data_IF_688820319751
#
_entry.id   IF_688820319751
#
_cell.length_a   1.000
_cell.length_b   1.000
_cell.length_c   1.000
_cell.angle_alpha   90.00
_cell.angle_beta   90.00
_cell.angle_gamma   90.00
#
_symmetry.space_group_name_H-M   'P 1'
#
loop_
_entity.id
_entity.type
_entity.pdbx_description
1 polymer ?
#
# COMPACT_ATOMS: atom_id res chain seq x y z
N UNK A 1 37.64 23.83 -70.50
CA UNK A 1 38.60 22.28 -70.02
C UNK A 1 38.58 22.30 -68.22
N UNK A 2 39.41 23.46 -68.52
CA UNK A 2 39.23 24.12 -66.65
C UNK A 2 38.68 23.92 -65.07
N UNK A 3 37.36 24.74 -66.18
CA UNK A 3 36.57 24.50 -65.05
C UNK A 3 35.81 22.92 -64.86
N UNK A 4 35.45 22.55 -65.95
CA UNK A 4 35.42 20.66 -65.37
C UNK A 4 36.53 20.15 -64.91
N UNK A 5 37.77 20.33 -64.91
CA UNK A 5 39.04 19.64 -64.35
C UNK A 5 38.45 20.43 -62.60
N UNK A 6 38.82 21.23 -62.45
CA UNK A 6 38.42 21.73 -61.20
C UNK A 6 37.19 21.25 -60.30
N UNK A 7 36.32 20.73 -60.75
CA UNK A 7 34.81 20.36 -60.02
C UNK A 7 35.18 18.79 -60.22
N UNK A 8 35.81 18.03 -61.22
CA UNK A 8 36.13 16.73 -60.63
C UNK A 8 37.46 16.81 -59.14
N UNK A 9 38.22 17.52 -59.25
CA UNK A 9 38.74 17.61 -58.42
C UNK A 9 38.09 18.15 -56.85
N UNK A 10 37.28 18.70 -57.04
CA UNK A 10 36.58 19.18 -55.44
C UNK A 10 35.15 17.88 -55.33
N UNK A 11 34.84 17.55 -56.27
CA UNK A 11 34.39 15.93 -56.42
C UNK A 11 34.77 14.80 -55.45
N UNK A 12 35.70 14.76 -55.88
CA UNK A 12 37.08 14.16 -55.16
C UNK A 12 37.51 14.02 -53.83
N UNK A 13 37.40 15.44 -53.90
CA UNK A 13 38.00 15.62 -52.27
C UNK A 13 36.94 15.76 -51.49
N UNK A 14 35.26 15.13 -51.92
CA UNK A 14 34.23 15.53 -50.92
C UNK A 14 34.00 17.43 -51.16
N UNK A 15 34.36 18.01 -51.65
CA UNK A 15 34.09 19.64 -51.76
C UNK A 15 32.70 19.67 -52.76
N UNK A 16 32.04 20.70 -51.94
CA UNK A 16 30.46 21.37 -53.35
C UNK A 16 31.31 21.43 -54.56
N UNK A 17 30.58 20.99 -55.76
CA UNK A 17 31.16 21.31 -57.31
C UNK A 17 30.49 22.74 -56.87
N UNK A 18 31.00 23.72 -58.37
CA UNK A 18 30.17 24.88 -58.69
C UNK A 18 29.57 24.66 -59.56
N UNK A 19 28.93 23.61 -60.58
CA UNK A 19 27.89 23.27 -61.80
C UNK A 19 27.08 22.84 -60.92
N UNK A 20 26.85 22.45 -59.65
CA UNK A 20 25.49 22.11 -58.70
C UNK A 20 24.87 22.85 -58.15
N UNK A 21 23.38 22.96 -57.91
CA UNK A 21 22.51 24.18 -57.01
C UNK A 21 22.69 24.30 -55.94
N UNK A 22 22.96 25.76 -55.43
CA UNK A 22 23.21 25.79 -54.19
C UNK A 22 22.29 24.99 -53.24
N UNK A 23 22.01 23.99 -53.06
CA UNK A 23 21.14 23.49 -51.89
C UNK A 23 21.91 23.08 -50.62
N UNK A 24 21.05 23.36 -49.32
CA UNK A 24 21.93 22.99 -48.06
C UNK A 24 22.17 21.74 -47.84
N UNK A 25 21.65 20.80 -48.34
CA UNK A 25 21.24 19.49 -48.05
C UNK A 25 22.39 18.55 -49.02
N UNK A 26 23.21 19.21 -50.38
CA UNK A 26 23.97 18.55 -50.92
C UNK A 26 25.09 19.12 -50.38
N UNK A 27 25.26 20.73 -50.30
CA UNK A 27 27.24 20.71 -48.78
C UNK A 27 26.90 19.71 -47.47
N UNK A 28 25.64 20.05 -46.73
CA UNK A 28 25.82 19.37 -45.64
C UNK A 28 26.40 18.47 -45.72
N UNK A 29 25.86 17.28 -46.77
CA UNK A 29 26.05 15.96 -46.87
C UNK A 29 27.65 15.95 -47.40
N UNK A 30 28.08 17.01 -48.09
CA UNK A 30 29.57 16.71 -48.73
C UNK A 30 30.62 17.03 -47.28
N UNK A 31 30.09 17.89 -46.63
CA UNK A 31 30.96 18.17 -45.37
C UNK A 31 30.77 16.77 -44.50
N UNK A 32 29.86 16.61 -44.16
CA UNK A 32 29.93 15.05 -42.91
C UNK A 32 30.38 14.14 -43.95
N UNK A 33 30.58 14.24 -45.08
CA UNK A 33 31.55 12.67 -45.90
C UNK A 33 33.21 13.12 -45.35
N UNK A 34 33.48 14.41 -45.69
CA UNK A 34 34.66 15.06 -45.68
C UNK A 34 35.05 14.93 -44.45
N UNK A 35 33.75 15.17 -43.20
CA UNK A 35 34.58 15.76 -41.76
C UNK A 35 33.68 13.98 -40.69
N UNK A 36 33.61 13.36 -41.33
CA UNK A 36 32.83 11.88 -40.51
C UNK A 36 32.85 11.82 -39.24
N UNK A 37 34.33 11.92 -38.87
CA UNK A 37 34.62 11.42 -37.65
C UNK A 37 34.49 12.43 -36.68
N UNK A 38 34.56 14.10 -36.85
CA UNK A 38 34.26 15.12 -36.00
C UNK A 38 32.85 14.76 -36.20
N UNK A 39 32.03 14.37 -37.14
CA UNK A 39 30.76 14.83 -37.01
C UNK A 39 29.83 13.65 -36.02
N UNK A 40 30.94 12.62 -36.59
CA UNK A 40 30.42 11.29 -35.47
C UNK A 40 30.54 11.36 -33.96
N UNK A 41 31.96 12.49 -33.86
CA UNK A 41 32.06 12.11 -32.23
C UNK A 41 31.17 13.34 -31.57
N UNK A 42 31.06 14.81 -32.59
CA UNK A 42 30.07 16.03 -32.01
C UNK A 42 28.43 15.18 -32.17
N UNK A 43 27.77 14.63 -33.05
CA UNK A 43 26.89 13.90 -32.71
C UNK A 43 26.53 13.23 -31.50
N UNK A 44 27.36 12.01 -31.20
CA UNK A 44 27.35 11.27 -30.05
C UNK A 44 27.98 12.20 -28.59
N UNK A 45 28.39 13.23 -28.62
CA UNK A 45 28.46 14.10 -27.61
C UNK A 45 27.16 14.62 -27.05
N UNK A 46 26.72 15.07 -28.67
CA UNK A 46 25.27 15.90 -28.29
C UNK A 46 24.09 15.10 -27.64
N UNK A 47 24.13 13.88 -28.07
CA UNK A 47 23.11 12.70 -28.24
C UNK A 47 23.42 12.15 -26.65
N UNK A 48 24.51 12.19 -25.88
CA UNK A 48 24.72 11.43 -24.65
C UNK A 48 24.92 13.17 -23.20
N UNK A 49 25.19 14.08 -24.06
CA UNK A 49 24.37 15.41 -23.21
C UNK A 49 22.76 14.93 -23.34
N UNK A 50 22.30 14.94 -24.24
CA UNK A 50 20.19 14.92 -23.93
C UNK A 50 20.36 13.85 -23.62
N UNK A 51 20.84 12.79 -23.36
CA UNK A 51 20.36 11.42 -22.70
C UNK A 51 21.04 12.12 -21.00
N UNK A 52 21.84 12.37 -21.31
CA UNK A 52 22.19 12.91 -19.36
C UNK A 52 21.58 13.61 -18.37
N UNK A 53 20.56 15.20 -19.46
CA UNK A 53 19.83 15.79 -19.23
C UNK A 53 18.23 15.42 -19.05
N UNK A 54 17.99 14.15 -20.02
CA UNK A 54 16.87 13.42 -19.93
C UNK A 54 16.90 12.45 -18.26
N UNK A 55 17.58 11.61 -18.13
CA UNK A 55 17.93 11.32 -16.87
C UNK A 55 18.27 11.71 -15.64
N UNK A 56 19.09 12.95 -15.32
CA UNK A 56 18.33 14.09 -14.70
C UNK A 56 17.39 14.88 -14.04
N UNK A 57 16.79 14.67 -15.16
CA UNK A 57 15.32 15.93 -15.11
C UNK A 57 14.42 14.80 -14.71
N UNK A 58 14.48 13.60 -15.13
CA UNK A 58 13.65 12.09 -14.44
C UNK A 58 14.02 12.16 -13.17
N UNK A 59 14.97 11.75 -12.63
CA UNK A 59 15.45 11.66 -10.90
C UNK A 59 14.99 12.77 -10.21
N UNK A 60 15.43 14.20 -11.09
CA UNK A 60 14.89 15.05 -10.22
C UNK A 60 13.67 15.31 -10.01
N UNK A 61 12.43 15.09 -10.90
CA UNK A 61 11.00 14.65 -10.92
C UNK A 61 10.56 14.00 -9.57
N UNK A 62 10.92 12.66 -10.25
CA UNK A 62 10.98 11.10 -8.69
C UNK A 62 11.17 12.09 -7.60
N UNK A 63 12.38 12.15 -7.36
CA UNK A 63 12.88 12.78 -5.91
C UNK A 63 11.65 13.60 -5.39
N UNK A 64 11.49 14.67 -6.30
CA UNK A 64 10.36 15.86 -5.71
C UNK A 64 8.94 14.91 -5.40
N UNK A 65 8.74 14.26 -6.21
CA UNK A 65 7.22 13.59 -5.69
C UNK A 65 7.56 12.80 -4.48
N UNK A 66 8.96 12.13 -4.38
CA UNK A 66 8.78 11.40 -3.13
C UNK A 66 8.91 12.15 -2.36
N UNK A 67 9.21 13.42 -2.19
CA UNK A 67 9.64 14.66 -1.11
C UNK A 67 8.41 15.16 -0.46
N UNK A 68 7.48 15.29 -1.69
CA UNK A 68 6.49 15.68 -1.53
C UNK A 68 5.52 14.48 -0.86
N UNK A 69 5.37 13.12 -0.99
CA UNK A 69 4.97 12.43 -0.48
C UNK A 69 5.04 12.29 0.91
N UNK A 70 6.37 12.36 1.22
CA UNK A 70 7.08 11.61 2.78
C UNK A 70 6.82 13.50 3.26
N UNK A 71 6.33 14.42 2.96
CA UNK A 71 5.90 15.91 3.59
C UNK A 71 4.62 15.50 3.73
N UNK A 72 3.75 15.02 3.11
CA UNK A 72 2.08 14.92 3.48
C UNK A 72 1.99 13.62 4.42
N UNK A 73 3.20 12.51 4.49
CA UNK A 73 2.78 11.83 5.69
C UNK A 73 3.59 12.25 6.68
N UNK A 74 4.44 13.00 7.07
CA UNK A 74 4.99 14.02 8.08
C UNK A 74 3.46 14.65 8.83
N UNK A 75 3.27 15.30 7.85
CA UNK A 75 2.21 16.52 8.47
C UNK A 75 0.73 15.38 8.56
N UNK A 76 0.31 14.27 8.13
CA UNK A 76 -0.62 13.34 8.29
C UNK A 76 -0.10 13.09 10.34
N UNK A 77 0.76 12.29 9.66
CA UNK A 77 1.58 11.82 11.25
C UNK A 77 1.29 12.79 12.50
N UNK A 78 1.83 14.13 11.78
CA UNK A 78 2.18 15.25 13.09
C UNK A 78 0.05 15.46 13.64
N UNK A 79 -0.22 15.84 12.52
CA UNK A 79 -2.14 15.85 13.00
C UNK A 79 -2.07 15.00 13.91
N UNK A 80 -2.37 13.21 13.32
CA UNK A 80 -2.53 12.30 14.19
C UNK A 80 -2.30 12.37 15.84
N UNK A 81 -0.85 12.91 15.80
CA UNK A 81 -0.39 12.87 17.53
C UNK A 81 -1.00 13.97 18.31
N UNK A 82 -0.50 15.43 17.39
CA UNK A 82 -1.41 16.61 18.13
C UNK A 82 -2.89 16.18 18.65
N UNK A 83 -3.52 15.63 17.79
CA UNK A 83 -4.99 15.05 18.30
C UNK A 83 -5.02 14.14 19.59
N UNK A 84 -4.37 13.12 19.50
CA UNK A 84 -3.66 12.46 20.23
C UNK A 84 -3.35 12.98 21.83
N UNK A 85 -2.50 13.94 21.47
CA UNK A 85 -1.86 14.31 22.89
C UNK A 85 -2.59 15.43 23.64
N UNK A 86 -4.06 15.80 23.15
CA UNK A 86 -4.79 16.76 23.40
C UNK A 86 -5.72 15.84 23.85
N UNK A 87 -6.14 15.11 23.22
CA UNK A 87 -7.02 13.94 23.98
C UNK A 87 -6.55 13.24 25.63
N UNK A 88 -5.45 12.87 25.48
CA UNK A 88 -4.69 12.67 26.93
C UNK A 88 -4.12 13.43 27.77
N UNK A 89 -3.92 15.01 27.17
CA UNK A 89 -4.09 15.62 28.22
C UNK A 89 -5.18 16.17 28.63
N UNK A 90 -6.67 16.04 28.35
CA UNK A 90 -8.27 16.14 28.39
C UNK A 90 -8.18 15.26 29.78
N UNK A 91 -7.46 13.86 29.40
CA UNK A 91 -7.74 12.60 30.23
C UNK A 91 -6.97 13.04 31.91
N UNK A 92 -5.83 14.32 31.73
CA UNK A 92 -5.35 14.78 33.19
C UNK A 92 -6.19 14.92 34.77
N UNK A 93 -6.35 13.91 35.22
CA UNK A 93 -7.02 14.41 36.44
C UNK A 93 -7.11 15.65 36.75
N UNK A 94 -5.60 16.54 36.71
CA UNK A 94 -5.82 17.38 37.05
C UNK A 94 -6.83 18.42 36.40
N UNK A 95 -7.20 17.89 35.63
CA UNK A 95 -7.94 19.02 34.44
C UNK A 95 -9.45 18.16 34.65
N UNK A 96 -9.78 17.19 35.32
CA UNK A 96 -11.05 16.62 36.00
C UNK A 96 -10.92 16.87 36.75
N UNK A 97 -10.83 18.16 37.86
CA UNK A 97 -11.02 18.55 39.15
C UNK A 97 -11.03 17.21 40.08
N UNK A 98 -10.43 16.26 40.23
CA UNK A 98 -10.04 15.29 41.24
C UNK A 98 -11.15 14.11 41.02
N UNK A 99 -11.86 13.99 39.81
CA UNK A 99 -12.60 12.65 39.24
C UNK A 99 -11.79 12.02 38.51
N UNK A 100 -12.05 10.54 38.51
CA UNK A 100 -11.56 9.71 37.72
C UNK A 100 -12.85 9.82 36.43
N UNK A 101 -11.26 10.55 35.28
CA UNK A 101 -11.53 10.09 34.13
C UNK A 101 -11.87 8.61 33.35
N UNK A 102 -12.47 7.70 33.20
CA UNK A 102 -13.04 6.76 32.35
C UNK A 102 -12.42 6.91 31.00
N UNK A 103 -11.75 5.88 30.23
CA UNK A 103 -11.33 5.67 28.84
C UNK A 103 -12.41 5.93 28.32
N UNK A 104 -13.26 5.41 28.81
CA UNK A 104 -14.52 5.61 28.09
C UNK A 104 -15.30 7.32 27.64
N UNK A 105 -14.91 7.71 28.59
CA UNK A 105 -15.18 9.57 29.14
C UNK A 105 -13.90 10.27 27.64
N UNK A 106 -12.95 9.52 28.11
CA UNK A 106 -12.15 10.17 27.18
C UNK A 106 -12.45 9.81 25.56
N UNK A 107 -12.65 9.05 25.70
CA UNK A 107 -13.11 8.71 24.20
C UNK A 107 -14.33 9.19 23.36
N UNK A 108 -15.41 9.30 24.22
CA UNK A 108 -16.52 10.79 24.10
C UNK A 108 -16.12 11.67 23.92
N UNK A 109 -15.34 12.19 24.40
CA UNK A 109 -15.18 13.60 24.37
C UNK A 109 -13.65 13.86 22.59
N UNK A 110 -13.12 12.71 22.96
CA UNK A 110 -12.33 12.64 21.54
C UNK A 110 -12.99 12.88 20.27
N UNK A 111 -14.48 11.59 20.31
CA UNK A 111 -15.03 11.90 18.73
C UNK A 111 -15.78 13.20 18.97
N UNK A 112 -15.91 13.86 19.87
CA UNK A 112 -16.83 15.16 19.97
C UNK A 112 -15.85 15.69 19.13
N UNK A 113 -14.60 15.83 19.80
CA UNK A 113 -13.47 17.01 18.98
C UNK A 113 -13.38 16.68 17.74
N UNK A 114 -13.02 15.65 17.41
CA UNK A 114 -13.01 15.15 16.33
C UNK A 114 -13.70 15.37 14.95
N UNK A 115 -15.03 15.37 16.01
CA UNK A 115 -16.44 15.97 14.48
C UNK A 115 -16.01 17.33 14.08
N UNK A 116 -15.58 18.40 14.64
CA UNK A 116 -15.35 19.79 14.98
C UNK A 116 -13.81 19.76 14.20
N UNK A 117 -12.66 19.17 14.43
CA UNK A 117 -11.22 18.80 13.58
C UNK A 117 -11.33 19.45 12.42
N UNK A 118 -10.67 20.18 11.88
CA UNK A 118 -9.82 20.57 10.68
C UNK A 118 -8.55 19.77 9.91
N UNK A 119 -8.48 18.43 9.57
CA UNK A 119 -8.04 17.49 8.99
C UNK A 119 -7.85 17.08 7.94
N UNK A 120 -7.04 16.61 7.43
CA UNK A 120 -6.63 15.75 6.12
C UNK A 120 -7.68 14.87 6.21
N UNK A 121 -8.14 13.89 5.34
CA UNK A 121 -9.36 13.11 5.37
C UNK A 121 -8.84 11.56 5.66
N UNK A 122 -7.68 11.30 5.17
CA UNK A 122 -7.11 9.81 5.40
C UNK A 122 -6.24 10.24 7.07
N UNK A 123 -5.82 11.32 7.94
CA UNK A 123 -5.71 11.24 9.04
C UNK A 123 -6.64 11.50 10.08
N UNK A 124 -7.97 11.81 9.01
CA UNK A 124 -9.23 11.81 10.04
C UNK A 124 -9.92 10.53 9.78
N UNK A 125 -10.00 9.46 8.79
CA UNK A 125 -10.45 8.14 8.58
C UNK A 125 -9.00 7.52 9.62
N UNK A 126 -7.94 7.72 9.58
CA UNK A 126 -6.98 7.36 10.98
C UNK A 126 -7.60 7.25 12.24
N UNK A 127 -7.75 8.59 12.70
CA UNK A 127 -8.35 8.48 13.95
C UNK A 127 -9.87 8.42 14.52
N UNK A 128 -10.50 7.78 13.04
CA UNK A 128 -12.28 7.74 13.29
C UNK A 128 -11.79 5.73 13.13
N UNK A 129 -10.99 5.68 12.90
CA UNK A 129 -10.64 4.19 13.00
C UNK A 129 -10.29 3.77 14.40
N UNK A 130 -9.32 4.40 14.96
CA UNK A 130 -8.37 4.09 16.27
C UNK A 130 -9.48 4.28 17.43
N UNK A 131 -10.31 5.45 17.30
CA UNK A 131 -11.19 5.33 18.18
C UNK A 131 -12.43 3.95 17.65
N UNK A 132 -12.89 4.66 16.56
CA UNK A 132 -13.92 2.87 16.58
C UNK A 132 -13.56 1.73 16.92
N UNK A 133 -12.44 1.03 16.51
CA UNK A 133 -12.13 -0.48 17.29
C UNK A 133 -11.37 -0.20 18.55
N UNK A 134 -11.22 0.87 19.41
CA UNK A 134 -10.76 0.92 20.81
C UNK A 134 -12.64 0.79 21.31
N UNK A 135 -13.48 1.33 20.68
CA UNK A 135 -14.85 1.27 21.54
C UNK A 135 -15.36 -0.14 20.99
N UNK A 136 -14.82 -0.77 20.32
CA UNK A 136 -15.27 -2.01 19.89
C UNK A 136 -14.55 -3.19 20.93
N UNK A 137 -13.01 -2.85 21.63
CA UNK A 137 -12.69 -3.61 22.54
C UNK A 137 -13.24 -3.06 23.44
N UNK A 138 -13.65 -1.84 24.02
CA UNK A 138 -14.78 -1.71 25.28
C UNK A 138 -16.09 -1.97 25.06
N UNK A 139 -16.35 -3.26 24.25
CA UNK A 139 -17.68 -3.80 23.80
C UNK A 139 -18.55 -2.56 23.53
N UNK A 140 -18.42 -1.63 22.93
CA UNK A 140 -19.25 -0.61 22.68
C UNK A 140 -19.22 -0.09 21.11
N UNK A 141 -19.54 -1.21 20.31
CA UNK A 141 -19.87 -2.05 18.94
C UNK A 141 -20.48 -0.68 18.30
N UNK A 142 -21.78 -0.42 19.17
CA UNK A 142 -22.49 0.68 18.74
C UNK A 142 -21.97 1.96 18.36
N UNK A 143 -21.15 2.21 18.62
CA UNK A 143 -20.46 4.06 18.95
C UNK A 143 -19.47 3.26 17.74
N UNK A 144 -18.69 2.22 17.56
CA UNK A 144 -17.21 2.01 17.16
C UNK A 144 -17.15 1.91 15.56
N UNK A 145 -18.61 1.19 15.63
CA UNK A 145 -19.31 0.67 13.70
C UNK A 145 -19.03 2.11 13.10
N UNK A 146 -19.98 2.96 13.39
CA UNK A 146 -20.07 4.15 12.38
C UNK A 146 -18.62 4.93 12.32
N UNK A 147 -17.81 4.91 12.94
CA UNK A 147 -16.44 5.79 12.62
C UNK A 147 -15.75 5.12 11.52
N UNK A 148 -15.90 3.52 12.02
CA UNK A 148 -14.89 2.89 11.09
C UNK A 148 -15.31 2.89 9.43
N UNK A 149 -16.47 2.87 9.66
CA UNK A 149 -17.44 2.96 8.20
C UNK A 149 -17.47 4.32 7.82
N UNK A 150 -17.58 5.29 8.41
CA UNK A 150 -17.12 6.48 7.71
C UNK A 150 -15.30 6.39 7.52
N UNK A 151 -14.57 6.18 8.57
CA UNK A 151 -13.48 5.83 7.73
C UNK A 151 -12.76 5.25 6.66
N UNK A 152 -13.69 4.03 6.11
CA UNK A 152 -13.66 3.48 4.98
C UNK A 152 -13.51 3.93 4.07
N UNK A 153 -15.02 4.90 4.02
CA UNK A 153 -15.22 5.81 3.05
C UNK A 153 -14.57 7.01 2.45
N UNK A 154 -13.89 7.52 3.40
CA UNK A 154 -13.06 8.56 3.48
C UNK A 154 -11.79 7.85 2.62
N UNK A 155 -10.89 7.14 2.88
CA UNK A 155 -10.10 6.34 2.52
C UNK A 155 -10.09 5.93 0.93
N UNK A 156 -11.61 5.21 0.20
CA UNK A 156 -11.45 5.19 -0.89
C UNK A 156 -11.78 6.15 -1.63
N UNK A 157 -12.79 7.35 -0.83
CA UNK A 157 -12.67 8.92 -1.76
C UNK A 157 -11.51 9.22 -2.07
N UNK A 158 -10.46 9.12 -1.15
CA UNK A 158 -9.34 9.69 -1.25
C UNK A 158 -7.83 8.98 -1.81
N UNK A 159 -7.78 7.52 -1.42
CA UNK A 159 -6.92 6.70 -2.20
C UNK A 159 -7.08 5.69 -3.51
N UNK A 160 -8.60 5.33 -2.91
CA UNK A 160 -9.43 4.55 -4.24
C UNK A 160 -9.45 2.97 -3.39
N UNK A 161 -10.29 2.60 -4.11
CA UNK A 161 -10.88 0.94 -3.95
C UNK A 161 -9.60 -0.37 -3.68
N UNK A 162 -8.88 -0.15 -4.01
CA UNK A 162 -7.35 -1.04 -4.38
C UNK A 162 -6.29 -0.42 -2.89
N UNK A 163 -6.08 1.23 -2.40
CA UNK A 163 -5.23 0.90 -1.80
C UNK A 163 -5.06 0.26 -0.47
N UNK A 164 -4.12 -0.03 0.11
CA UNK A 164 -3.50 -0.79 1.23
C UNK A 164 -4.64 -0.45 2.22
N UNK A 165 -4.58 0.71 2.66
CA UNK A 165 -5.13 1.47 3.87
C UNK A 165 -6.56 1.48 3.66
N UNK A 166 -7.11 1.12 2.55
CA UNK A 166 -8.98 1.20 2.16
C UNK A 166 -9.00 -0.58 2.41
N UNK A 167 -8.06 -1.33 2.07
CA UNK A 167 -8.05 -2.86 2.60
C UNK A 167 -8.08 -2.83 3.72
N UNK A 168 -7.24 -1.97 4.39
CA UNK A 168 -6.86 -2.48 6.08
C UNK A 168 -8.44 -1.76 6.70
N UNK A 169 -8.95 -0.67 6.31
CA UNK A 169 -10.38 -0.33 7.44
C UNK A 169 -11.44 -1.30 6.35
N UNK A 170 -11.43 -1.87 5.33
CA UNK A 170 -12.31 -2.75 5.04
C UNK A 170 -12.52 -4.31 5.65
N UNK A 171 -10.88 -4.61 6.50
CA UNK A 171 -10.68 -5.51 7.13
C UNK A 171 -11.35 -4.92 8.19
N UNK A 172 -10.70 -4.02 9.07
CA UNK A 172 -11.73 -3.20 10.36
C UNK A 172 -13.42 -3.25 10.05
N UNK A 173 -13.87 -3.15 9.50
CA UNK A 173 -15.24 -3.29 9.49
C UNK A 173 -16.08 -4.69 9.51
N UNK A 174 -15.15 -5.46 8.82
CA UNK A 174 -15.61 -6.88 9.20
C UNK A 174 -15.11 -7.52 10.27
N UNK A 175 -14.48 -7.51 11.01
CA UNK A 175 -14.26 -7.15 12.56
C UNK A 175 -15.54 -7.38 13.56
N UNK A 176 -16.48 -5.92 13.12
CA UNK A 176 -17.16 -5.55 13.73
C UNK A 176 -18.46 -6.86 13.32
N UNK A 177 -18.77 -6.86 12.33
CA UNK A 177 -19.12 -8.11 11.84
C UNK A 177 -18.88 -9.61 12.73
N UNK A 178 -17.77 -10.04 12.77
CA UNK A 178 -17.62 -11.29 13.86
C UNK A 178 -17.98 -10.80 14.76
N UNK A 179 -17.55 -9.73 15.41
CA UNK A 179 -17.24 -9.32 16.87
C UNK A 179 -19.26 -9.62 17.38
N UNK A 180 -20.24 -8.71 16.37
CA UNK A 180 -21.83 -8.82 16.60
C UNK A 180 -22.20 -10.65 16.26
N UNK A 181 -21.61 -11.28 15.91
CA UNK A 181 -22.12 -12.41 15.32
C UNK A 181 -22.40 -12.62 14.03
N UNK A 182 -22.47 -11.79 13.14
CA UNK A 182 -23.21 -11.60 11.79
C UNK A 182 -21.83 -12.26 10.74
N UNK A 183 -21.59 -13.69 11.20
CA UNK A 183 -20.63 -14.33 10.43
C UNK A 183 -21.37 -14.36 8.89
N UNK A 184 -22.55 -14.60 8.40
CA UNK A 184 -22.42 -14.09 6.82
C UNK A 184 -22.37 -12.98 6.52
N UNK A 185 -22.69 -11.92 7.13
CA UNK A 185 -21.85 -10.47 6.39
C UNK A 185 -20.77 -10.62 6.44
N UNK A 186 -19.83 -11.19 7.46
CA UNK A 186 -18.21 -11.30 7.75
C UNK A 186 -17.56 -11.99 6.46
N UNK A 187 -18.22 -13.11 5.89
CA UNK A 187 -17.77 -14.31 4.69
C UNK A 187 -17.83 -12.78 3.54
N UNK A 188 -19.56 -12.39 3.75
CA UNK A 188 -19.54 -11.53 2.42
C UNK A 188 -18.55 -10.16 2.11
N UNK A 189 -17.89 -10.05 3.37
CA UNK A 189 -17.04 -8.55 3.27
C UNK A 189 -15.27 -9.51 2.76
N UNK A 190 -15.14 -10.30 3.64
CA UNK A 190 -13.82 -10.99 3.96
C UNK A 190 -13.23 -11.94 2.13
N UNK A 191 -14.41 -12.62 1.73
CA UNK A 191 -13.96 -13.20 0.45
C UNK A 191 -13.72 -12.55 -0.55
N UNK A 192 -14.33 -10.95 -1.22
CA UNK A 192 -14.08 -10.41 -1.97
C UNK A 192 -12.41 -9.07 -1.38
N UNK A 193 -12.25 -9.08 -0.02
CA UNK A 193 -11.34 -8.48 0.13
C UNK A 193 -9.80 -9.43 0.59
N UNK A 194 -10.03 -10.68 0.85
CA UNK A 194 -8.93 -11.85 0.46
C UNK A 194 -8.82 -12.04 -0.79
N UNK A 195 -8.87 -11.83 -1.96
CA UNK A 195 -9.11 -11.81 -3.52
C UNK A 195 -8.08 -10.22 -3.68
N UNK A 196 -8.72 -8.88 -3.35
CA UNK A 196 -7.72 -7.88 -3.50
C UNK A 196 -6.79 -8.08 -3.05
N UNK A 197 -6.60 -8.89 -1.50
CA UNK A 197 -5.08 -8.40 -0.63
C UNK A 197 -4.14 -9.47 -1.52
N UNK A 198 -4.67 -10.63 -1.77
CA UNK A 198 -4.10 -11.53 -2.80
C UNK A 198 -3.49 -10.86 -3.39
N UNK A 199 -4.46 -10.24 -4.48
CA UNK A 199 -4.17 -9.79 -5.98
C UNK A 199 -2.58 -8.28 -5.65
N UNK A 200 -2.99 -7.50 -4.16
CA UNK A 200 -2.29 -6.05 -3.92
C UNK A 200 -0.56 -6.24 -3.30
N UNK A 201 -0.83 -7.43 -2.35
CA UNK A 201 -0.09 -7.09 -1.27
C UNK A 201 0.54 -8.63 -1.58
N UNK A 202 -0.30 -10.17 -2.13
CA UNK A 202 0.69 -10.86 -2.29
C UNK A 202 0.49 -11.92 -0.89
N UNK A 203 1.72 -12.28 -0.85
CA UNK A 203 2.44 -13.44 0.59
C UNK A 203 2.38 -11.97 1.68
N UNK A 204 1.81 -11.37 2.13
CA UNK A 204 1.83 -10.71 3.93
C UNK A 204 0.96 -10.71 4.78
N UNK A 205 1.24 -10.19 5.96
CA UNK A 205 0.57 -10.30 6.97
C UNK A 205 -0.46 -9.94 7.44
N UNK A 206 -1.05 -8.83 6.41
CA UNK A 206 -2.67 -8.70 6.17
C UNK A 206 -3.61 -9.44 5.61
N UNK A 207 -2.67 -10.09 5.00
CA UNK A 207 -3.27 -11.24 3.66
C UNK A 207 -3.43 -12.57 4.54
N UNK A 208 -2.53 -12.81 5.53
CA UNK A 208 -2.84 -13.32 6.51
C UNK A 208 -4.35 -13.58 7.42
N UNK A 209 -3.92 -12.35 8.12
CA UNK A 209 -5.23 -12.13 8.76
C UNK A 209 -6.36 -11.98 8.76
N UNK A 210 -6.39 -11.74 7.27
CA UNK A 210 -7.92 -11.91 6.53
C UNK A 210 -8.22 -13.60 6.39
N UNK A 211 -7.72 -14.19 5.97
CA UNK A 211 -7.59 -15.83 5.85
C UNK A 211 -8.20 -16.04 7.57
N UNK A 212 -7.51 -15.61 8.24
CA UNK A 212 -7.58 -16.13 10.00
C UNK A 212 -9.00 -15.45 10.22
N UNK A 213 -9.90 -14.63 9.83
CA UNK A 213 -10.94 -13.83 10.27
C UNK A 213 -12.18 -14.54 9.06
N UNK A 214 -11.81 -14.95 8.00
CA UNK A 214 -12.61 -15.44 7.02
C UNK A 214 -12.52 -17.44 7.65
N UNK A 215 -11.33 -17.52 7.91
CA UNK A 215 -11.96 -19.06 8.80
C UNK A 215 -12.20 -19.25 9.70
N UNK A 216 -12.50 -18.26 10.60
CA UNK A 216 -12.88 -17.97 11.94
C UNK A 216 -14.58 -17.79 11.46
N UNK A 217 -15.02 -17.35 10.24
CA UNK A 217 -16.20 -17.29 10.16
C UNK A 217 -16.89 -18.12 9.44
N UNK A 218 -16.22 -19.08 8.81
CA UNK A 218 -16.09 -20.24 8.35
C UNK A 218 -16.93 -21.04 9.45
N UNK A 219 -16.00 -21.32 10.38
CA UNK A 219 -16.48 -22.21 11.51
C UNK A 219 -17.39 -21.88 12.32
N UNK A 220 -17.78 -20.58 12.62
CA UNK A 220 -18.98 -20.09 13.65
C UNK A 220 -20.18 -20.57 12.38
N UNK A 221 -20.05 -20.68 11.19
CA UNK A 221 -21.37 -21.24 10.88
C UNK A 221 -21.59 -22.54 9.76
N UNK A 222 -20.52 -23.35 11.10
CA UNK A 222 -20.41 -24.65 10.92
C UNK A 222 -19.97 -25.07 9.50
N UNK A 223 -19.09 -24.58 7.83
CA UNK A 223 -18.12 -24.58 7.48
C UNK A 223 -16.79 -25.23 7.31
N UNK A 224 -16.96 -26.27 8.18
CA UNK A 224 -15.35 -26.58 8.92
C UNK A 224 -14.19 -27.07 8.43
N UNK A 225 -14.90 -27.55 6.63
CA UNK A 225 -13.87 -27.94 6.01
C UNK A 225 -13.02 -26.85 4.98
N UNK A 226 -13.97 -25.47 4.77
CA UNK A 226 -13.56 -24.47 4.27
C UNK A 226 -12.54 -23.65 4.93
N UNK A 227 -12.79 -23.57 6.57
CA UNK A 227 -12.50 -23.07 7.54
C UNK A 227 -10.71 -23.47 7.51
N UNK A 228 -11.07 -25.29 7.48
CA UNK A 228 -9.73 -25.72 7.80
C UNK A 228 -8.69 -25.82 6.71
N UNK A 229 -9.42 -25.56 5.21
CA UNK A 229 -8.45 -25.02 4.34
C UNK A 229 -7.89 -23.73 4.39
N UNK A 230 -8.45 -22.79 4.59
CA UNK A 230 -7.74 -21.42 4.38
C UNK A 230 -6.93 -21.22 5.89
N UNK A 231 -6.91 -22.20 6.85
CA UNK A 231 -6.04 -21.90 7.77
C UNK A 231 -5.05 -22.66 7.64
N UNK A 232 -4.85 -24.10 6.56
CA UNK A 232 -3.92 -24.53 6.41
C UNK A 232 -3.02 -23.57 5.04
N UNK A 233 -3.80 -23.02 4.72
CA UNK A 233 -3.41 -21.65 4.01
C UNK A 233 -1.98 -20.68 4.34
N UNK A 234 -2.99 -20.27 5.59
CA UNK A 234 -2.46 -19.25 6.40
C UNK A 234 -1.71 -20.00 7.03
N UNK A 235 -1.17 -21.27 7.07
CA UNK A 235 -0.30 -21.59 8.19
C UNK A 235 1.34 -21.51 7.09
N UNK A 236 1.32 -22.11 5.66
CA UNK A 236 2.08 -21.75 5.23
C UNK A 236 2.73 -20.25 5.18
N UNK A 237 1.92 -19.24 4.66
CA UNK A 237 1.62 -17.94 4.69
C UNK A 237 2.48 -17.68 5.65
N UNK A 238 2.15 -17.57 6.86
CA UNK A 238 2.48 -17.11 8.03
C UNK A 238 3.78 -17.77 8.74
N UNK A 239 4.16 -19.15 8.25
CA UNK A 239 5.54 -19.55 8.32
C UNK A 239 6.45 -19.41 7.76
N UNK A 240 5.85 -19.30 6.05
CA UNK A 240 7.26 -18.39 5.18
C UNK A 240 7.37 -16.34 5.44
N UNK A 241 6.73 -16.12 6.38
CA UNK A 241 7.00 -14.87 6.80
C UNK A 241 7.63 -14.57 8.01
N UNK A 242 7.31 -15.53 8.66
CA UNK A 242 7.75 -15.34 10.46
C UNK A 242 8.71 -16.12 10.72
N UNK A 243 8.37 -17.88 10.50
CA UNK A 243 9.24 -18.50 10.83
C UNK A 243 7.64 -20.04 11.51
N UNK A 244 8.14 -21.16 11.69
CA UNK A 244 7.28 -21.98 12.08
C UNK A 244 6.78 -22.19 13.39
N UNK A 245 8.18 -21.48 14.31
CA UNK A 245 8.07 -21.42 15.46
C UNK A 245 7.38 -19.79 16.11
N UNK A 246 7.27 -18.88 15.15
CA UNK A 246 6.54 -18.07 15.65
C UNK A 246 5.27 -18.01 16.18
N UNK A 247 4.63 -16.81 17.09
CA UNK A 247 3.62 -16.90 17.78
C UNK A 247 2.36 -17.11 16.84
N UNK A 248 2.31 -16.07 15.69
CA UNK A 248 1.59 -16.25 14.57
C UNK A 248 1.10 -17.79 13.98
N UNK A 249 2.46 -18.57 13.77
CA UNK A 249 2.39 -19.75 13.29
C UNK A 249 2.11 -20.66 14.15
N UNK A 250 2.21 -20.78 15.63
CA UNK A 250 1.45 -21.38 16.34
C UNK A 250 0.02 -21.18 16.70
N UNK A 251 -0.65 -20.15 16.49
CA UNK A 251 -2.36 -19.55 17.22
C UNK A 251 -2.65 -20.25 15.57
N UNK A 252 -1.89 -20.38 14.48
CA UNK A 252 -2.71 -20.87 13.05
C UNK A 252 -2.87 -21.83 13.58
N UNK A 253 -1.29 -22.93 14.01
CA UNK A 253 -1.37 -24.50 14.35
C UNK A 253 -2.40 -24.54 15.25
N UNK A 254 -2.70 -24.01 16.30
CA UNK A 254 -3.99 -24.25 17.04
C UNK A 254 -5.32 -24.20 16.24
N UNK A 255 -5.41 -23.26 15.08
CA UNK A 255 -6.91 -23.22 14.42
C UNK A 255 -6.70 -24.23 13.66
N UNK A 256 -5.88 -25.04 13.22
CA UNK A 256 -5.95 -25.91 11.76
C UNK A 256 -6.52 -27.12 12.75
N UNK A 257 -5.71 -27.81 14.20
CA UNK A 257 -5.73 -28.52 14.98
C UNK A 257 -7.57 -28.61 15.79
N UNK A 258 -8.01 -28.11 16.02
CA UNK A 258 -9.16 -27.51 16.10
C UNK A 258 -10.64 -28.12 15.08
N UNK A 259 -10.02 -27.22 13.75
CA UNK A 259 -10.84 -27.38 12.63
C UNK A 259 -10.23 -29.09 12.37
N UNK A 260 -9.89 -29.97 12.75
CA UNK A 260 -9.34 -31.52 12.67
C UNK A 260 -10.00 -32.35 13.45
N UNK A 261 -10.63 -31.77 14.89
CA UNK A 261 -10.79 -32.18 15.91
C UNK A 261 -12.69 -32.05 15.44
N UNK A 262 -13.34 -31.03 15.11
CA UNK A 262 -13.95 -30.70 14.67
C UNK A 262 -14.62 -31.98 13.44
N UNK A 263 -13.65 -32.49 12.69
CA UNK A 263 -14.07 -33.27 11.74
C UNK A 263 -13.99 -35.00 12.07
N UNK A 264 -13.45 -34.82 13.23
CA UNK A 264 -13.33 -36.54 13.95
C UNK A 264 -12.06 -36.79 13.53
N UNK A 265 -11.06 -35.83 13.10
CA UNK A 265 -9.92 -36.14 12.52
C UNK A 265 -8.69 -36.49 13.43
N UNK A 266 -9.01 -37.41 14.98
CA UNK A 266 -8.11 -36.72 15.95
C UNK A 266 -6.89 -37.33 15.57
N UNK A 267 -6.13 -38.14 15.09
CA UNK A 267 -4.94 -38.70 14.69
C UNK A 267 -3.73 -37.02 14.28
N UNK A 268 -4.63 -36.34 13.06
CA UNK A 268 -3.94 -35.09 12.76
C UNK A 268 -4.24 -34.44 13.83
N UNK A 269 -5.34 -34.32 14.50
CA UNK A 269 -5.66 -33.19 15.58
C UNK A 269 -4.13 -33.54 16.46
N UNK A 270 -3.66 -34.62 17.24
CA UNK A 270 -2.81 -35.05 17.85
C UNK A 270 -1.87 -34.97 17.32
N UNK A 271 -1.60 -34.64 15.82
CA UNK A 271 0.35 -34.83 15.20
C UNK A 271 0.15 -32.97 15.54
N UNK A 272 -0.84 -32.50 15.13
CA UNK A 272 -0.94 -30.69 15.11
C UNK A 272 -0.47 -30.44 16.48
N UNK A 273 -1.31 -30.86 17.53
CA UNK A 273 -1.19 -29.81 19.11
C UNK A 273 0.19 -30.64 19.39
N UNK A 274 0.59 -31.53 19.06
CA UNK A 274 2.57 -31.69 19.91
C UNK A 274 3.32 -31.45 19.40
N UNK A 275 3.24 -30.29 18.11
CA UNK A 275 4.00 -29.39 17.46
C UNK A 275 3.72 -28.28 18.70
N UNK A 276 2.45 -27.54 18.94
CA UNK A 276 2.67 -26.27 19.83
C UNK A 276 2.75 -26.79 21.29
N UNK A 277 3.07 -27.68 21.58
CA UNK A 277 3.22 -27.75 23.37
C UNK A 277 4.98 -27.98 23.11
#
# INVERSE_FOLDING_TARGET
MAALADDLRRYLANEPVQAAPPQFSYRAGKFVRRHRLVVGLATAAASGLLLLTAVAVFEGRQAALERDRARLQAARAESVLGFLSDMLRSANPANAQGQDVSVRQVLDEANATLSSADLDPVARATLEETLGTTYLSLGDAAKGQPLVQAASQRVREALGPLDPFYLYMRHAEARFAIYQGRYEDAVAMLEPLLQARKQVLGVHMDTASTMHNLAYAYAELGQVEKALALDLQQLDMVTSLSGADSEDALITLSSVGHGYTQLGRLDEAYEVFSRVL
#
